data_IF_514589839166
#
_entry.id   IF_514589839166
#
_cell.length_a   1.000
_cell.length_b   1.000
_cell.length_c   1.000
_cell.angle_alpha   90.00
_cell.angle_beta   90.00
_cell.angle_gamma   90.00
#
_symmetry.space_group_name_H-M   'P 1'
#
loop_
_entity.id
_entity.type
_entity.pdbx_description
1 polymer ?
#
# COMPACT_ATOMS: atom_id res chain seq x y z
N UNK A 1 1.17 -0.91 -16.67
CA UNK A 1 2.11 -0.76 -16.02
C UNK A 1 1.51 -0.20 -14.26
N UNK A 2 1.25 1.23 -14.41
CA UNK A 2 0.42 2.42 -13.47
C UNK A 2 -1.10 2.00 -13.90
N UNK A 3 -1.43 2.03 -15.01
CA UNK A 3 -2.38 1.97 -15.56
C UNK A 3 -3.14 0.95 -15.18
N UNK A 4 -2.58 0.03 -15.19
CA UNK A 4 -3.49 -1.55 -15.04
C UNK A 4 -3.88 -1.42 -13.51
N UNK A 5 -3.06 -0.74 -12.79
CA UNK A 5 -3.03 -0.59 -11.34
C UNK A 5 -4.25 0.17 -10.98
N UNK A 6 -3.99 1.71 -11.78
CA UNK A 6 -5.44 2.24 -11.62
C UNK A 6 -6.81 1.81 -12.25
N UNK A 7 -6.81 1.10 -13.04
CA UNK A 7 -7.99 0.80 -13.87
C UNK A 7 -8.66 -0.96 -12.75
N UNK A 8 -7.57 -1.34 -11.82
CA UNK A 8 -7.86 -2.49 -11.04
C UNK A 8 -9.39 -2.56 -10.08
N UNK A 9 -10.40 -3.12 -9.92
CA UNK A 9 -11.15 -3.59 -9.51
C UNK A 9 -10.84 -2.86 -7.66
N UNK A 10 -10.01 -3.53 -6.91
CA UNK A 10 -9.49 -3.21 -5.71
C UNK A 10 -8.80 -2.40 -5.75
N UNK A 11 -8.30 -1.22 -6.05
CA UNK A 11 -7.90 0.13 -5.78
C UNK A 11 -9.29 1.56 -6.21
N UNK A 12 -9.95 0.67 -7.21
CA UNK A 12 -11.05 2.06 -8.10
C UNK A 12 -11.64 2.90 -6.69
N UNK A 13 -11.38 4.43 -6.98
CA UNK A 13 -12.27 5.29 -5.80
C UNK A 13 -11.45 5.04 -4.38
N UNK A 14 -9.94 4.57 -4.50
CA UNK A 14 -9.68 4.44 -3.24
C UNK A 14 -8.22 4.82 -3.26
N UNK A 15 -7.80 5.47 -2.12
CA UNK A 15 -6.56 6.06 -1.56
C UNK A 15 -5.50 5.15 -1.57
N UNK A 16 -4.12 4.95 -2.61
CA UNK A 16 -3.17 3.91 -2.74
C UNK A 16 -1.79 4.79 -2.81
N UNK A 17 -0.88 3.68 -2.36
CA UNK A 17 0.65 4.20 -2.97
C UNK A 17 1.18 2.98 -3.19
N UNK A 18 2.24 2.89 -4.08
CA UNK A 18 2.54 1.36 -4.58
C UNK A 18 3.86 1.20 -3.55
N UNK A 19 4.72 0.13 -2.76
CA UNK A 19 6.07 -0.07 -2.34
C UNK A 19 7.09 1.20 -3.17
N UNK A 20 6.92 1.36 -4.17
CA UNK A 20 7.82 1.99 -5.15
C UNK A 20 7.85 3.66 -4.48
N UNK A 21 6.79 4.51 -4.32
CA UNK A 21 6.37 5.95 -3.73
C UNK A 21 6.80 5.84 -2.32
N UNK A 22 7.21 4.40 -1.66
CA UNK A 22 8.05 4.95 0.09
C UNK A 22 9.05 4.74 0.21
N UNK A 23 9.84 4.41 -1.35
CA UNK A 23 11.20 4.62 -1.36
C UNK A 23 12.20 5.94 -1.26
N UNK A 24 11.47 6.77 0.11
CA UNK A 24 12.02 7.67 0.77
C UNK A 24 12.68 7.74 1.89
N UNK A 25 13.22 8.90 2.39
CA UNK A 25 14.17 8.84 3.47
C UNK A 25 13.64 8.54 5.03
N UNK A 26 12.03 8.77 4.97
CA UNK A 26 11.36 9.04 6.25
C UNK A 26 10.94 7.34 6.13
N UNK A 27 10.62 6.47 5.38
CA UNK A 27 10.23 5.17 5.29
C UNK A 27 10.17 3.83 4.69
N UNK A 28 11.69 3.30 4.59
CA UNK A 28 12.12 2.31 3.82
C UNK A 28 11.82 1.11 4.47
N UNK A 29 11.20 -0.01 3.17
CA UNK A 29 10.71 -1.32 3.48
C UNK A 29 12.03 -1.99 3.78
N UNK A 30 12.84 -1.94 5.14
CA UNK A 30 13.71 -2.37 5.52
C UNK A 30 12.81 -3.48 6.39
N UNK A 31 13.69 -4.14 7.34
CA UNK A 31 12.84 -4.77 8.93
C UNK A 31 11.77 -3.97 9.41
N UNK A 32 12.24 -3.02 9.47
CA UNK A 32 11.50 -2.07 10.72
C UNK A 32 10.13 -1.13 9.87
N UNK A 33 10.42 -1.31 8.78
CA UNK A 33 9.12 -0.56 8.09
C UNK A 33 8.02 -1.74 7.44
N UNK A 34 8.56 -2.84 7.60
CA UNK A 34 7.41 -3.99 7.47
C UNK A 34 7.30 -4.45 8.57
N UNK A 35 7.44 -4.17 9.67
CA UNK A 35 7.09 -4.71 11.34
C UNK A 35 5.77 -3.59 11.62
N UNK A 36 6.13 -2.03 10.85
CA UNK A 36 5.27 -0.85 10.96
C UNK A 36 4.33 -1.11 10.11
N UNK A 37 4.35 -1.54 8.89
CA UNK A 37 3.24 -1.92 8.05
C UNK A 37 2.23 -2.89 8.47
N UNK A 38 3.09 -4.13 9.34
CA UNK A 38 2.36 -5.11 9.54
C UNK A 38 0.97 -4.66 11.09
N UNK A 39 1.48 -3.57 12.09
CA UNK A 39 1.13 -3.53 12.42
C UNK A 39 -0.44 -2.38 12.22
N UNK A 40 -0.08 -1.93 11.05
CA UNK A 40 -0.99 -1.01 10.57
C UNK A 40 -1.97 -1.52 10.02
N UNK A 41 -1.72 -2.78 9.80
CA UNK A 41 -2.73 -3.77 8.67
C UNK A 41 -3.26 -4.58 9.79
N UNK A 42 -2.37 -4.73 10.84
CA UNK A 42 -3.55 -5.66 12.10
C UNK A 42 -4.64 -4.56 12.24
N UNK A 43 -4.21 -3.13 13.14
CA UNK A 43 -5.26 -1.85 13.45
C UNK A 43 -6.25 -1.48 12.02
N UNK A 44 -6.56 -2.26 10.82
CA UNK A 44 -7.32 -1.59 10.07
C UNK A 44 -7.12 -0.33 9.47
N UNK A 45 -5.90 -0.09 9.31
CA UNK A 45 -5.43 1.29 8.89
C UNK A 45 -4.99 1.43 7.86
N UNK A 46 -4.86 0.13 6.79
CA UNK A 46 -4.16 -0.13 5.88
C UNK A 46 -4.54 -1.71 5.09
N UNK A 47 -4.71 -1.54 4.21
CA UNK A 47 -4.90 -2.98 3.65
C UNK A 47 -3.67 -2.72 2.70
N UNK A 48 -3.52 -4.67 1.84
CA UNK A 48 -2.56 -4.48 1.03
C UNK A 48 -2.83 -5.53 -0.03
N UNK A 49 -2.70 -5.18 -1.20
CA UNK A 49 -3.05 -6.07 -2.48
C UNK A 49 -1.81 -6.33 -3.72
N UNK A 50 -2.02 -7.57 -4.13
CA UNK A 50 -0.83 -7.21 -5.11
C UNK A 50 -1.75 -7.25 -6.89
N UNK A 51 -1.12 -6.49 -7.59
CA UNK A 51 -1.92 -6.06 -8.75
C UNK A 51 -0.30 -6.25 -10.04
N UNK A 52 -0.44 -7.57 -10.59
CA UNK A 52 1.10 -7.80 -11.52
C UNK A 52 2.10 -8.00 -10.23
N UNK A 53 3.31 -7.28 -10.74
CA UNK A 53 4.57 -7.62 -9.93
C UNK A 53 4.43 -6.20 -9.14
N UNK A 54 3.60 -5.63 -8.60
CA UNK A 54 3.31 -4.16 -8.23
C UNK A 54 2.33 -4.46 -6.43
N UNK A 55 3.19 -4.14 -5.70
CA UNK A 55 2.71 -4.38 -4.18
C UNK A 55 2.03 -2.88 -3.76
N UNK A 56 0.87 -2.82 -4.11
CA UNK A 56 0.17 -1.74 -3.56
C UNK A 56 -1.17 -1.66 -2.33
N UNK A 57 -0.36 -0.52 -1.77
CA UNK A 57 -1.04 -0.40 -0.01
C UNK A 57 -2.14 0.41 -0.19
N UNK A 58 -3.06 0.39 0.25
CA UNK A 58 -4.47 1.56 0.48
C UNK A 58 -4.96 1.61 1.44
N UNK A 59 -5.19 2.78 1.67
CA UNK A 59 -5.48 3.55 3.24
C UNK A 59 -7.32 2.78 3.42
N UNK A 60 -7.01 2.73 4.47
CA UNK A 60 -8.49 2.65 5.06
C UNK A 60 -9.38 3.77 5.57
N UNK A 61 -10.39 4.08 4.77
CA UNK A 61 -11.28 5.14 5.38
C UNK A 61 -10.87 5.14 7.14
N UNK A 62 -10.99 6.34 7.46
CA UNK A 62 -11.45 6.36 9.18
C UNK A 62 -12.91 5.67 9.39
N UNK A 63 -12.75 5.34 10.38
CA UNK A 63 -14.03 4.69 11.05
C UNK A 63 -15.15 6.23 11.37
#
# INVERSE_FOLDING_TARGET
>A
KLRDIVTAQAVKGKHFFLETDMKGPSLKLDNTGKAILTVLRHLGRISETRIGQNRVIILMKPH
#
